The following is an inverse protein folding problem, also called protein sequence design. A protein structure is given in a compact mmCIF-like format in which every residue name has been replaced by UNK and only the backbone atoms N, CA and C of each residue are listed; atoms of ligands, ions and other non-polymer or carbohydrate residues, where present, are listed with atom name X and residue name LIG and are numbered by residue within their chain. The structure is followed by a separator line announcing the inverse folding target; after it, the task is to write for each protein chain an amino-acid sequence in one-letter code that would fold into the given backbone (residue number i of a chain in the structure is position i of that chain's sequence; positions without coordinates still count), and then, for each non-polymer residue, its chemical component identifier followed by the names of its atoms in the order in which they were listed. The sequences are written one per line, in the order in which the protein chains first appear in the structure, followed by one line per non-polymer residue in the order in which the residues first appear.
data_IF_808906111127
#
_entry.id   IF_808906111127
#
_cell.length_a   1.000
_cell.length_b   1.000
_cell.length_c   1.000
_cell.angle_alpha   90.00
_cell.angle_beta   90.00
_cell.angle_gamma   90.00
#
_symmetry.space_group_name_H-M   'P 1'
#
loop_
_entity.id
_entity.type
_entity.pdbx_description
1 polymer ?
#
# COMPACT_ATOMS: atom_id res chain seq x y z
N UNK A 1 -13.01 -28.91 -63.56
CA UNK A 1 -11.85 -28.79 -63.39
C UNK A 1 -12.07 -28.28 -61.46
N UNK A 2 -11.14 -28.82 -60.63
CA UNK A 2 -11.33 -29.22 -59.43
C UNK A 2 -10.18 -28.25 -58.89
N UNK A 3 -10.58 -27.21 -57.98
CA UNK A 3 -9.75 -26.26 -57.39
C UNK A 3 -9.48 -26.95 -56.18
N UNK A 4 -8.27 -26.74 -55.36
CA UNK A 4 -7.78 -27.34 -54.40
C UNK A 4 -7.61 -26.16 -53.67
N UNK A 5 -8.55 -26.01 -52.55
CA UNK A 5 -7.94 -24.87 -51.84
C UNK A 5 -6.79 -25.34 -50.38
N UNK A 6 -5.87 -25.04 -50.21
CA UNK A 6 -4.94 -24.87 -48.79
C UNK A 6 -5.19 -24.70 -48.65
N UNK A 7 -5.58 -24.19 -47.49
CA UNK A 7 -5.75 -23.42 -46.18
C UNK A 7 -4.83 -23.50 -45.00
N UNK A 8 -3.96 -23.22 -44.99
CA UNK A 8 -2.40 -22.96 -43.78
C UNK A 8 -2.76 -22.17 -42.81
N UNK A 9 -3.31 -22.85 -42.11
CA UNK A 9 -3.71 -22.97 -40.68
C UNK A 9 -2.07 -22.45 -39.89
N UNK A 10 -1.03 -21.79 -39.76
CA UNK A 10 -0.26 -21.45 -38.93
C UNK A 10 -0.87 -21.20 -37.77
N UNK A 11 -0.64 -22.29 -36.75
CA UNK A 11 -0.45 -22.35 -35.33
C UNK A 11 0.65 -21.44 -35.04
N UNK A 12 0.61 -20.30 -34.08
CA UNK A 12 1.63 -19.59 -33.85
C UNK A 12 1.57 -19.86 -31.92
N UNK A 13 1.85 -21.08 -32.06
CA UNK A 13 2.39 -21.23 -30.50
C UNK A 13 3.25 -20.37 -29.98
N UNK A 14 2.40 -19.16 -29.10
CA UNK A 14 3.06 -18.20 -28.45
C UNK A 14 3.48 -19.08 -27.55
N UNK A 15 4.96 -19.28 -27.18
CA UNK A 15 5.27 -19.78 -25.66
C UNK A 15 5.72 -18.43 -24.97
N UNK A 16 4.51 -18.31 -24.72
CA UNK A 16 4.23 -17.17 -23.16
C UNK A 16 5.43 -18.08 -21.74
N UNK A 17 6.86 -17.59 -22.66
CA UNK A 17 7.76 -17.50 -21.50
C UNK A 17 7.26 -16.92 -20.45
N UNK A 18 6.42 -17.95 -18.95
CA UNK A 18 6.29 -17.12 -18.22
C UNK A 18 6.96 -16.13 -17.04
N UNK A 19 7.76 -15.54 -17.53
CA UNK A 19 8.59 -14.59 -16.39
C UNK A 19 7.65 -13.97 -15.67
N UNK A 20 8.95 -14.44 -14.29
CA UNK A 20 8.67 -14.10 -12.89
C UNK A 20 8.03 -12.23 -12.91
N UNK A 21 6.82 -12.44 -12.16
CA UNK A 21 6.63 -10.96 -12.43
C UNK A 21 7.80 -9.48 -11.35
N UNK A 22 8.11 -8.88 -11.94
CA UNK A 22 9.23 -7.43 -11.50
C UNK A 22 8.01 -7.50 -9.94
N UNK A 23 7.37 -7.42 -9.93
CA UNK A 23 6.69 -6.84 -8.28
C UNK A 23 6.66 -7.95 -7.34
N UNK A 24 6.96 -9.25 -7.81
CA UNK A 24 7.54 -10.38 -6.77
C UNK A 24 9.12 -11.00 -6.71
N UNK A 25 9.56 -9.94 -7.89
CA UNK A 25 11.36 -9.64 -7.61
C UNK A 25 11.51 -8.41 -6.67
N UNK A 26 10.94 -7.68 -7.04
CA UNK A 26 10.74 -6.44 -5.60
C UNK A 26 10.55 -6.60 -4.40
N UNK A 27 9.24 -7.49 -4.40
CA UNK A 27 9.31 -8.01 -2.94
C UNK A 27 10.02 -8.78 -2.22
N UNK A 28 10.82 -9.89 -3.24
CA UNK A 28 11.99 -10.60 -3.06
C UNK A 28 12.81 -10.52 -2.38
N UNK A 29 13.42 -9.18 -2.87
CA UNK A 29 14.40 -8.46 -2.82
C UNK A 29 14.54 -7.05 -1.39
N UNK A 30 12.88 -7.06 -0.71
CA UNK A 30 12.73 -6.68 0.57
C UNK A 30 13.54 -7.22 2.07
N UNK A 31 14.09 -6.10 2.80
CA UNK A 31 14.22 -7.07 3.87
C UNK A 31 13.53 -7.93 4.95
N UNK A 32 13.59 -9.37 5.29
CA UNK A 32 12.80 -9.96 5.70
C UNK A 32 12.09 -9.50 6.86
N UNK A 33 12.17 -8.52 7.61
CA UNK A 33 11.27 -7.70 8.54
C UNK A 33 10.19 -6.61 7.78
N UNK A 34 10.51 -6.38 6.68
CA UNK A 34 9.69 -5.81 5.97
C UNK A 34 8.73 -6.22 4.53
N UNK A 35 8.75 -7.93 4.82
CA UNK A 35 8.05 -8.89 4.53
C UNK A 35 7.14 -9.58 5.14
N UNK A 36 7.06 -8.77 6.61
CA UNK A 36 6.27 -9.44 7.94
C UNK A 36 5.93 -10.78 7.68
N UNK A 37 7.05 -11.74 7.55
CA UNK A 37 6.74 -13.60 7.41
C UNK A 37 6.87 -14.12 6.19
N UNK A 38 5.83 -12.86 5.15
CA UNK A 38 4.91 -13.65 4.24
C UNK A 38 6.00 -13.85 2.85
N UNK A 39 5.85 -15.42 2.46
CA UNK A 39 6.26 -15.96 1.10
C UNK A 39 5.57 -16.07 -0.07
N UNK A 40 5.33 -15.19 -1.18
CA UNK A 40 4.89 -15.25 -1.92
C UNK A 40 5.00 -15.96 -3.53
N UNK A 41 3.97 -17.22 -3.57
CA UNK A 41 4.70 -18.57 -4.36
C UNK A 41 3.62 -18.28 -5.29
N UNK A 42 4.13 -18.91 -6.72
CA UNK A 42 3.44 -18.56 -7.90
C UNK A 42 2.61 -20.16 -7.68
N UNK A 43 1.06 -20.05 -8.41
CA UNK A 43 0.69 -20.92 -8.47
C UNK A 43 -0.10 -20.83 -9.74
N UNK A 44 0.25 -21.91 -10.69
CA UNK A 44 -0.43 -21.27 -12.14
C UNK A 44 -0.29 -19.93 -12.62
N UNK A 45 -1.37 -19.40 -12.87
CA UNK A 45 -1.32 -18.04 -13.22
C UNK A 45 -1.34 -17.10 -11.82
N UNK A 46 -1.63 -17.63 -10.95
CA UNK A 46 -1.58 -16.87 -9.76
C UNK A 46 -0.70 -16.57 -8.93
N UNK A 47 -1.12 -15.99 -7.72
CA UNK A 47 0.09 -15.43 -6.61
C UNK A 47 -0.72 -15.88 -5.26
N UNK A 48 0.11 -16.87 -4.32
CA UNK A 48 -0.47 -16.51 -3.56
C UNK A 48 0.47 -16.18 -2.13
N UNK A 49 0.09 -15.46 -1.09
CA UNK A 49 0.94 -15.26 -0.05
C UNK A 49 0.98 -16.04 1.26
N UNK A 50 2.15 -16.33 1.85
CA UNK A 50 1.81 -16.92 3.24
C UNK A 50 2.58 -16.86 4.34
N UNK A 51 2.04 -16.90 5.56
CA UNK A 51 2.93 -16.34 6.72
C UNK A 51 2.71 -17.66 7.93
N UNK A 52 2.36 -18.64 7.51
CA UNK A 52 2.23 -19.66 8.16
C UNK A 52 0.70 -20.33 8.72
N UNK A 53 -0.16 -19.15 8.26
CA UNK A 53 -1.53 -19.00 8.85
C UNK A 53 -2.49 -19.71 7.73
N UNK A 54 -1.85 -19.67 6.29
CA UNK A 54 -2.54 -20.64 5.47
C UNK A 54 -2.44 -19.26 4.12
N UNK A 55 -2.55 -19.62 2.73
CA UNK A 55 -2.33 -19.09 1.70
C UNK A 55 -3.45 -17.74 1.54
N UNK A 56 -3.19 -16.31 1.19
CA UNK A 56 -4.00 -15.28 1.01
C UNK A 56 -3.83 -15.28 -0.59
N UNK A 57 -4.94 -14.68 -0.99
CA UNK A 57 -4.63 -14.33 -2.46
C UNK A 57 -3.73 -13.21 -2.60
N UNK A 58 -2.97 -13.10 -3.54
CA UNK A 58 -2.28 -11.90 -4.38
C UNK A 58 -2.63 -11.09 -5.39
N UNK A 59 -3.00 -10.13 -5.44
CA UNK A 59 -3.23 -9.11 -6.25
C UNK A 59 -1.78 -8.61 -6.77
N UNK A 60 -1.56 -9.01 -8.14
CA UNK A 60 -0.30 -8.10 -9.00
C UNK A 60 -0.74 -7.61 -10.34
N UNK A 61 -0.62 -6.42 -10.25
CA UNK A 61 -0.74 -5.46 -11.15
C UNK A 61 0.25 -4.93 -11.80
N UNK A 62 0.57 -5.79 -12.89
CA UNK A 62 1.97 -5.48 -13.49
C UNK A 62 2.39 -4.02 -13.94
N UNK A 63 1.00 -3.63 -14.67
CA UNK A 63 0.71 -2.37 -15.76
C UNK A 63 0.63 -0.94 -14.72
N UNK A 64 0.75 -1.31 -13.54
CA UNK A 64 0.82 -0.11 -12.23
C UNK A 64 1.74 -0.29 -11.74
N UNK A 65 2.59 -1.14 -11.29
CA UNK A 65 3.95 -1.31 -10.39
C UNK A 65 2.82 -1.60 -9.05
N UNK A 66 1.86 -2.11 -8.63
CA UNK A 66 1.61 -2.65 -7.51
C UNK A 66 0.73 -3.79 -6.94
N UNK A 67 1.11 -4.34 -6.02
CA UNK A 67 0.84 -5.53 -5.53
C UNK A 67 0.35 -5.45 -4.27
N UNK A 68 -0.93 -6.13 -3.74
CA UNK A 68 -1.65 -6.30 -2.88
C UNK A 68 -1.77 -7.23 -2.23
N UNK A 69 -1.78 -7.87 -0.85
CA UNK A 69 -2.37 -9.06 -0.27
C UNK A 69 -3.08 -8.49 0.90
N UNK A 70 -4.33 -9.27 1.51
CA UNK A 70 -4.95 -9.21 2.69
C UNK A 70 -5.13 -10.42 3.13
N UNK A 71 -4.79 -10.71 4.47
CA UNK A 71 -4.67 -11.96 5.52
C UNK A 71 -5.62 -11.18 6.36
N UNK A 72 -6.76 -12.12 6.67
CA UNK A 72 -8.15 -12.21 7.46
C UNK A 72 -7.65 -13.05 8.60
N UNK A 73 -6.56 -13.69 8.69
CA UNK A 73 -5.69 -14.73 9.84
C UNK A 73 -7.04 -15.41 10.68
N UNK A 74 -6.63 -15.62 11.96
CA UNK A 74 -7.70 -16.20 12.97
C UNK A 74 -8.25 -15.57 13.82
N UNK A 75 -7.39 -14.49 13.88
CA UNK A 75 -7.24 -13.22 15.08
C UNK A 75 -8.32 -11.83 14.90
N UNK A 76 -9.29 -12.12 14.39
CA UNK A 76 -10.03 -11.04 14.19
C UNK A 76 -9.96 -9.79 14.07
N UNK A 77 -8.77 -9.44 13.05
CA UNK A 77 -8.65 -8.69 12.14
C UNK A 77 -8.24 -9.01 10.93
N UNK A 78 -8.07 -8.11 9.85
CA UNK A 78 -7.37 -8.02 8.46
C UNK A 78 -6.26 -7.61 8.08
N UNK A 79 -5.04 -7.92 8.47
CA UNK A 79 -3.98 -7.14 8.01
C UNK A 79 -4.06 -7.36 6.19
N UNK A 80 -3.11 -5.85 5.80
CA UNK A 80 -2.99 -5.27 3.83
C UNK A 80 -1.82 -5.26 4.25
N UNK A 81 -0.87 -6.27 3.59
CA UNK A 81 0.03 -5.76 2.84
C UNK A 81 0.39 -5.20 1.90
N UNK A 82 0.74 -3.87 1.00
CA UNK A 82 0.77 -2.97 -0.21
C UNK A 82 2.20 -2.63 -0.61
N UNK A 83 2.51 -2.87 -1.43
CA UNK A 83 3.82 -2.62 -2.47
C UNK A 83 3.41 -1.63 -3.38
N UNK A 84 4.18 -0.65 -3.93
CA UNK A 84 3.90 0.44 -4.94
C UNK A 84 5.57 0.44 -5.76
N UNK A 85 5.52 0.75 -7.16
CA UNK A 85 6.67 1.07 -7.73
C UNK A 85 6.70 2.20 -8.21
N UNK A 86 7.50 3.86 -7.74
CA UNK A 86 7.41 4.94 -7.79
C UNK A 86 8.80 4.53 -9.00
N UNK A 87 8.96 5.85 -10.19
CA UNK A 87 9.56 6.11 -10.28
C UNK A 87 10.22 7.69 -10.56
N UNK A 88 11.18 7.75 -10.71
CA UNK A 88 11.43 9.52 -10.57
C UNK A 88 12.12 9.81 -12.57
N UNK A 89 12.17 11.10 -13.05
CA UNK A 89 12.92 11.11 -14.29
C UNK A 89 14.06 10.19 -15.00
N UNK A 90 15.02 9.99 -13.86
CA UNK A 90 15.86 9.25 -14.07
C UNK A 90 15.83 8.02 -14.21
N UNK A 91 14.67 7.50 -14.27
CA UNK A 91 13.92 5.89 -14.45
C UNK A 91 14.53 5.05 -13.17
N UNK A 92 15.41 5.64 -11.61
CA UNK A 92 15.44 4.80 -10.71
C UNK A 92 14.00 4.82 -10.08
N UNK A 93 14.02 3.28 -9.55
CA UNK A 93 12.68 2.79 -8.92
C UNK A 93 12.86 2.62 -7.83
N UNK A 94 11.66 3.20 -6.85
CA UNK A 94 11.65 2.98 -5.20
C UNK A 94 10.78 2.10 -5.18
N UNK A 95 10.87 1.42 -4.29
CA UNK A 95 9.74 0.74 -3.56
C UNK A 95 9.43 0.75 -2.28
N UNK A 96 7.78 1.51 -2.48
CA UNK A 96 7.34 1.61 -0.99
C UNK A 96 6.59 0.24 -0.48
N UNK A 97 6.52 0.42 0.26
CA UNK A 97 5.65 -0.95 0.63
C UNK A 97 4.81 -0.68 2.39
N UNK A 98 4.19 -0.60 2.38
CA UNK A 98 3.28 -0.40 3.65
C UNK A 98 2.26 -1.78 4.30
N UNK A 99 2.49 -2.18 5.71
CA UNK A 99 1.78 -2.92 6.10
C UNK A 99 0.78 -2.12 7.47
N UNK A 100 -0.06 -2.59 7.35
CA UNK A 100 -1.51 -2.09 8.61
C UNK A 100 -2.56 -3.40 8.82
N UNK A 101 -3.25 -3.15 9.25
CA UNK A 101 -4.29 -3.85 9.89
C UNK A 101 -5.89 -3.19 10.71
N UNK A 102 -6.58 -4.02 10.42
CA UNK A 102 -7.87 -3.09 10.58
C UNK A 102 -9.20 -4.51 11.43
N UNK A 103 -9.89 -3.69 12.01
CA UNK A 103 -10.66 -4.98 12.44
C UNK A 103 -12.08 -5.43 11.54
N UNK A 104 -12.60 -3.56 11.03
CA UNK A 104 -13.66 -3.61 9.96
C UNK A 104 -12.79 -2.28 9.05
N UNK A 105 -12.84 -2.69 8.00
CA UNK A 105 -12.37 -0.95 7.31
C UNK A 105 -13.05 0.25 7.47
N UNK A 106 -14.14 -0.06 8.18
CA UNK A 106 -15.61 1.06 8.29
C UNK A 106 -15.25 1.50 10.26
N UNK A 107 -15.02 0.33 10.72
CA UNK A 107 -15.02 0.79 11.98
C UNK A 107 -13.98 0.75 12.68
N UNK A 108 -12.81 0.31 12.22
CA UNK A 108 -11.14 0.94 12.80
C UNK A 108 -10.12 0.19 12.75
N UNK A 109 -8.77 0.80 12.69
CA UNK A 109 -7.26 0.28 12.64
C UNK A 109 -7.22 -0.52 13.95
N UNK A 110 -6.72 -1.25 13.76
CA UNK A 110 -5.78 -2.04 14.52
C UNK A 110 -4.36 -1.79 15.38
N UNK A 111 -3.96 -1.50 14.15
CA UNK A 111 -2.19 -0.95 13.58
C UNK A 111 -2.18 -0.18 12.71
N UNK A 112 -1.32 0.92 12.73
CA UNK A 112 -0.81 1.72 11.76
C UNK A 112 0.17 1.37 10.65
N UNK A 113 -0.21 2.08 9.65
CA UNK A 113 0.63 1.87 8.72
C UNK A 113 2.22 2.10 8.29
N UNK A 114 2.93 1.53 8.42
CA UNK A 114 4.76 1.70 8.91
C UNK A 114 5.10 1.84 7.08
N UNK A 115 4.46 3.11 6.69
CA UNK A 115 5.02 3.28 4.88
C UNK A 115 6.93 2.76 4.72
N UNK A 116 7.33 1.92 4.13
CA UNK A 116 8.81 2.43 3.71
C UNK A 116 9.37 2.15 2.48
N UNK A 117 9.98 3.14 2.10
CA UNK A 117 10.80 3.28 0.48
C UNK A 117 12.17 2.84 0.69
N UNK A 118 12.44 2.10 -0.34
CA UNK A 118 13.80 1.59 -0.74
C UNK A 118 14.38 1.76 -1.95
N UNK A 119 15.35 1.68 -2.39
CA UNK A 119 16.18 2.38 -3.51
C UNK A 119 17.21 1.19 -3.66
N UNK A 120 17.57 1.11 -4.86
CA UNK A 120 18.64 0.43 -5.31
C UNK A 120 18.31 -1.19 -5.93
N UNK A 121 19.56 -1.27 -7.27
CA UNK A 121 19.25 -2.30 -7.96
C UNK A 121 19.59 -3.45 -7.58
N UNK A 122 20.90 -3.65 -6.73
CA UNK A 122 21.67 -4.95 -6.09
C UNK A 122 21.32 -5.23 -4.60
N UNK A 123 21.72 -4.03 -3.84
CA UNK A 123 21.10 -3.85 -2.60
C UNK A 123 20.20 -2.63 -2.62
N UNK A 124 18.99 -2.91 -1.82
CA UNK A 124 18.22 -2.16 -1.14
C UNK A 124 18.54 -1.42 0.27
N UNK A 125 18.08 0.04 -0.21
CA UNK A 125 18.56 0.81 0.66
C UNK A 125 17.37 1.61 1.25
N UNK A 126 16.77 1.42 2.86
CA UNK A 126 16.11 2.51 3.20
C UNK A 126 16.09 3.98 3.24
N UNK A 127 15.04 4.22 2.35
CA UNK A 127 15.06 6.03 1.88
C UNK A 127 13.84 6.47 2.25
N UNK A 128 13.47 5.96 3.91
CA UNK A 128 12.12 6.58 4.05
C UNK A 128 12.06 8.06 4.24
N UNK A 129 13.36 8.12 4.40
CA UNK A 129 13.40 9.64 5.42
C UNK A 129 13.68 11.08 4.58
N UNK A 130 14.12 10.62 3.01
CA UNK A 130 14.41 10.84 2.02
C UNK A 130 13.25 11.46 1.36
N UNK A 131 12.23 10.14 1.09
CA UNK A 131 11.19 10.27 0.37
C UNK A 131 9.84 11.04 1.40
N UNK A 132 9.46 10.96 2.54
CA UNK A 132 8.50 11.52 3.11
C UNK A 132 8.75 12.86 3.64
N UNK A 133 8.37 13.59 3.08
CA UNK A 133 7.56 14.92 4.20
C UNK A 133 7.99 15.10 5.44
N UNK A 134 8.17 16.27 5.48
CA UNK A 134 7.82 16.36 7.26
C UNK A 134 6.47 16.17 7.70
N UNK A 135 7.00 14.62 8.87
CA UNK A 135 4.76 14.04 8.97
C UNK A 135 4.30 15.11 10.23
N UNK A 136 4.88 15.61 10.85
CA UNK A 136 4.09 16.60 11.92
C UNK A 136 3.18 17.95 10.92
N UNK A 137 3.71 18.17 9.36
CA UNK A 137 3.06 18.99 9.14
C UNK A 137 1.83 18.40 7.79
N UNK A 138 2.35 17.54 7.54
CA UNK A 138 0.90 16.28 6.96
C UNK A 138 0.29 16.20 7.95
N UNK A 139 0.32 15.58 9.42
CA UNK A 139 -0.42 15.51 10.53
C UNK A 139 -1.60 16.89 11.13
N UNK A 140 -0.78 18.04 11.09
CA UNK A 140 -1.54 19.09 11.55
C UNK A 140 -2.41 19.48 10.15
N UNK A 141 -2.06 18.91 9.04
CA UNK A 141 -3.25 19.73 7.75
C UNK A 141 -4.11 18.48 7.94
N UNK A 142 -4.00 17.49 8.33
CA UNK A 142 -4.65 16.40 8.44
C UNK A 142 -6.49 16.59 9.42
N UNK A 143 -5.32 17.20 10.33
CA UNK A 143 -6.40 17.52 11.62
C UNK A 143 -6.67 19.18 11.43
N UNK A 144 -6.78 19.15 10.45
CA UNK A 144 -7.25 20.90 10.32
C UNK A 144 -6.84 21.45 11.78
N UNK A 145 -5.63 21.64 11.74
CA UNK A 145 -4.94 22.40 12.86
C UNK A 145 -5.30 22.32 13.97
N UNK A 146 -6.19 20.78 14.62
CA UNK A 146 -6.14 20.45 15.66
C UNK A 146 -5.70 19.31 16.02
N UNK A 147 -4.35 18.72 15.83
CA UNK A 147 -3.48 17.71 16.14
C UNK A 147 -3.45 17.79 17.77
N UNK A 148 -3.04 18.88 18.28
CA UNK A 148 -3.08 18.91 19.87
C UNK A 148 -3.44 18.80 20.45
N UNK A 149 -5.00 18.97 19.99
CA UNK A 149 -6.49 18.56 20.82
C UNK A 149 -6.44 16.91 21.01
N UNK A 150 -6.05 16.63 19.64
CA UNK A 150 -6.22 14.83 19.56
C UNK A 150 -5.92 13.76 19.76
N UNK A 151 -4.62 14.65 20.06
CA UNK A 151 -3.40 13.56 20.99
C UNK A 151 -3.81 14.09 22.50
N UNK A 152 -4.51 15.10 22.95
CA UNK A 152 -4.47 14.93 24.08
C UNK A 152 -5.54 14.09 24.76
N UNK A 153 -6.68 14.25 24.04
CA UNK A 153 -7.99 13.48 24.39
C UNK A 153 -8.45 12.32 23.59
N UNK A 154 -7.81 11.71 22.46
CA UNK A 154 -8.04 10.31 21.82
C UNK A 154 -7.20 9.90 21.34
N UNK A 155 -5.38 10.21 21.67
CA UNK A 155 -4.54 9.82 21.37
C UNK A 155 -4.34 8.10 21.22
N UNK A 156 -5.18 7.30 22.17
CA UNK A 156 -5.16 6.57 22.76
C UNK A 156 -6.76 5.60 21.91
N UNK A 157 -6.29 5.22 20.69
CA UNK A 157 -7.15 4.41 19.27
C UNK A 157 -7.18 5.18 17.86
N UNK A 158 -6.05 6.62 17.64
CA UNK A 158 -6.12 6.74 16.59
C UNK A 158 -4.92 6.51 16.12
N UNK A 159 -4.73 5.59 15.05
CA UNK A 159 -3.66 5.26 14.17
C UNK A 159 -3.62 5.87 12.78
N UNK A 160 -2.26 6.09 12.56
CA UNK A 160 -2.18 6.43 11.11
C UNK A 160 -1.64 5.91 9.80
N UNK A 161 -2.13 5.65 8.72
CA UNK A 161 -2.29 5.07 8.08
C UNK A 161 -1.78 5.28 6.63
N UNK A 162 -1.39 4.75 5.66
CA UNK A 162 -1.29 5.34 4.22
C UNK A 162 -1.69 3.78 3.26
N UNK A 163 -1.92 4.50 2.68
CA UNK A 163 -2.81 3.88 1.26
C UNK A 163 -1.91 3.97 0.09
N UNK A 164 -1.12 2.70 -0.35
CA UNK A 164 0.14 3.38 -1.83
C UNK A 164 -1.06 2.99 -2.82
N UNK A 165 -0.55 3.80 -4.14
CA UNK A 165 -1.53 3.88 -5.00
C UNK A 165 -1.47 2.98 -5.52
N UNK A 166 -2.64 2.10 -6.15
CA UNK A 166 -2.80 1.09 -7.26
C UNK A 166 -3.04 2.04 -8.73
N UNK A 167 -3.03 3.43 -8.83
CA UNK A 167 -3.41 3.73 -10.02
C UNK A 167 -2.93 4.90 -9.91
N UNK A 168 -2.01 5.72 -10.31
CA UNK A 168 -1.00 7.07 -10.02
C UNK A 168 -0.07 7.06 -9.52
N UNK A 169 0.42 8.10 -9.23
CA UNK A 169 1.61 8.07 -8.22
C UNK A 169 1.28 9.17 -6.29
N UNK A 170 -0.16 8.92 -6.21
CA UNK A 170 -0.44 9.44 -5.08
C UNK A 170 -0.63 8.70 -4.10
N UNK A 171 0.19 9.17 -3.04
CA UNK A 171 -0.06 8.33 -1.98
C UNK A 171 -1.26 9.08 -0.74
N UNK A 172 -2.00 8.52 -0.23
CA UNK A 172 -3.01 8.84 0.58
C UNK A 172 -2.47 8.51 2.18
N UNK A 173 -2.76 9.61 2.92
CA UNK A 173 -2.48 9.50 4.17
C UNK A 173 -4.09 9.61 5.28
N UNK A 174 -4.20 8.57 5.78
CA UNK A 174 -5.21 8.35 6.64
C UNK A 174 -4.87 8.48 8.23
N UNK A 175 -6.48 8.61 8.89
CA UNK A 175 -6.57 8.55 10.30
C UNK A 175 -7.72 6.84 11.19
N UNK A 176 -7.23 6.49 11.55
CA UNK A 176 -8.06 5.01 12.02
C UNK A 176 -8.84 5.93 13.10
N UNK A 177 -10.51 6.17 12.86
CA UNK A 177 -11.33 6.63 13.83
C UNK A 177 -11.80 6.51 14.67
N UNK A 178 -11.59 5.30 15.44
CA UNK A 178 -12.01 4.02 16.27
C UNK A 178 -12.24 4.41 17.49
N UNK A 179 -11.38 5.19 18.66
CA UNK A 179 -11.46 6.00 19.25
C UNK A 179 -12.47 7.25 19.41
N UNK A 180 -12.70 7.95 18.12
CA UNK A 180 -13.43 9.13 17.68
C UNK A 180 -14.65 8.35 17.57
N UNK A 181 -15.18 7.29 16.40
CA UNK A 181 -16.48 6.81 16.57
C UNK A 181 -16.95 6.19 17.84
N UNK A 182 -16.01 5.52 18.43
CA UNK A 182 -16.76 5.02 20.12
C UNK A 182 -17.20 6.74 20.57
N UNK A 183 -16.17 7.35 21.02
CA UNK A 183 -16.73 8.53 21.54
C UNK A 183 -17.69 9.44 21.28
N UNK A 184 -18.12 9.42 19.48
CA UNK A 184 -19.36 10.49 18.97
C UNK A 184 -20.24 9.86 19.50
N UNK A 185 -20.40 8.28 19.43
CA UNK A 185 -21.68 7.62 19.64
C UNK A 185 -21.73 7.27 20.96
N UNK A 186 -21.33 8.16 21.71
CA UNK A 186 -21.71 7.97 23.53
C UNK A 186 -21.39 9.55 23.75
N UNK A 187 -22.05 10.08 22.63
CA UNK A 187 -22.44 11.59 22.42
C UNK A 187 -21.80 12.55 23.12
N UNK A 188 -20.21 12.13 22.42
CA UNK A 188 -19.32 13.17 22.65
C UNK A 188 -19.17 14.27 21.41
N UNK A 189 -19.97 15.06 21.49
CA UNK A 189 -19.94 16.49 20.26
C UNK A 189 -18.46 16.96 19.60
N UNK A 190 -17.93 16.54 20.69
CA UNK A 190 -16.26 17.25 20.06
C UNK A 190 -15.49 16.47 19.25
N UNK A 191 -15.66 15.10 19.97
CA UNK A 191 -14.97 13.74 18.59
C UNK A 191 -15.90 13.82 17.64
N UNK A 192 -17.36 14.05 17.77
CA UNK A 192 -18.40 13.64 16.26
C UNK A 192 -17.75 15.13 15.45
N UNK A 193 -17.02 16.30 16.38
CA UNK A 193 -16.92 17.57 15.51
C UNK A 193 -15.70 17.51 14.72
N UNK A 194 -14.84 16.90 15.69
CA UNK A 194 -13.11 16.43 14.93
C UNK A 194 -13.15 15.43 13.63
N UNK A 195 -14.39 14.20 13.94
CA UNK A 195 -14.10 13.12 13.08
C UNK A 195 -14.44 13.95 11.93
N UNK A 196 -15.67 14.60 11.48
CA UNK A 196 -16.10 15.35 10.55
C UNK A 196 -14.90 16.13 9.84
N UNK A 197 -14.09 16.93 10.67
CA UNK A 197 -13.13 16.93 10.34
C UNK A 197 -11.49 16.58 9.85
N UNK A 198 -11.78 15.75 10.20
CA UNK A 198 -10.66 14.70 9.47
C UNK A 198 -10.64 14.55 7.84
N UNK A 199 -9.33 14.95 7.54
CA UNK A 199 -9.06 15.10 6.48
C UNK A 199 -7.70 13.63 5.65
N UNK A 200 -8.35 13.00 4.83
CA UNK A 200 -7.00 12.31 4.21
C UNK A 200 -6.44 13.17 3.22
N UNK A 201 -5.44 13.28 3.23
CA UNK A 201 -4.24 14.21 3.11
C UNK A 201 -3.87 13.54 1.85
N UNK A 202 -3.80 14.11 0.67
CA UNK A 202 -3.03 13.42 -0.72
C UNK A 202 -1.33 13.99 -0.69
N UNK A 203 -0.70 13.32 -0.78
CA UNK A 203 1.03 13.21 -0.65
C UNK A 203 1.37 12.98 -2.20
N UNK A 204 2.10 13.99 -3.47
CA UNK A 204 2.27 13.64 -4.12
C UNK A 204 3.61 13.28 -4.31
N UNK A 205 4.01 12.54 -5.66
CA UNK A 205 5.11 11.75 -6.02
C UNK A 205 5.48 12.95 -7.05
N UNK A 206 6.78 13.96 -6.27
CA UNK A 206 7.90 14.79 -7.37
C UNK A 206 8.79 13.79 -7.92
N UNK A 207 8.31 13.50 -9.66
CA UNK A 207 8.83 12.43 -10.35
C UNK A 207 10.51 13.34 -10.32
N UNK A 208 10.97 14.39 -10.19
CA UNK A 208 12.34 15.43 -10.58
C UNK A 208 13.48 14.89 -9.36
N UNK A 209 13.02 14.57 -8.23
CA UNK A 209 13.71 14.36 -7.54
C UNK A 209 13.49 12.81 -6.54
N UNK A 210 12.61 12.61 -6.52
CA UNK A 210 12.13 11.49 -6.33
C UNK A 210 11.39 11.34 -4.80
N UNK A 211 10.89 12.31 -4.49
CA UNK A 211 10.01 12.60 -3.00
C UNK A 211 8.35 12.92 -2.86
N UNK A 212 8.10 12.24 -1.75
CA UNK A 212 6.37 13.05 -1.23
C UNK A 212 6.48 14.44 -0.60
N UNK A 213 5.18 15.20 -1.32
CA UNK A 213 4.86 16.10 -0.50
C UNK A 213 3.34 16.62 -0.73
N UNK A 214 3.04 17.55 0.15
CA UNK A 214 1.36 18.30 0.27
C UNK A 214 1.15 19.09 -0.85
N UNK A 215 2.23 19.36 -2.33
CA UNK A 215 1.63 20.13 -3.19
C UNK A 215 1.80 19.20 -4.01
N UNK A 216 1.48 20.03 -5.24
CA UNK A 216 1.40 19.13 -6.89
C UNK A 216 2.78 19.65 -7.86
#
# INVERSE_FOLDING_TARGET
MKELLFTFCLALTTCFASGQSKLIDSFNKLPKANRHGYVITKKGESYTADAGTGPCAVLVDNANGFLEFKDTGTGGGTFVFQLALFKNSKKETFIAVNYFAYEDPEQGMIDGGNIHFFQGSKKLVEVTKEVLPDMTTVEDKAYNGNATTIFENYKEGVYEYFELPRNGTTVKFHFGTNSLNYACSNTDENACKIKRSLLVVELYWHKEVGYLSLTK
#
